data_IF_781176169240
#
_entry.id   IF_781176169240
#
_cell.length_a   1.000
_cell.length_b   1.000
_cell.length_c   1.000
_cell.angle_alpha   90.00
_cell.angle_beta   90.00
_cell.angle_gamma   90.00
#
_symmetry.space_group_name_H-M   'P 1'
#
loop_
_entity.id
_entity.type
_entity.pdbx_description
1 polymer ?
#
# COMPACT_ATOMS: atom_id res chain seq x y z
N UNK A 1 13.24 -30.37 17.64
CA UNK A 1 13.81 -29.27 16.98
C UNK A 1 12.74 -28.68 16.18
N UNK A 2 12.59 -27.59 16.31
CA UNK A 2 11.67 -26.85 15.04
C UNK A 2 12.49 -26.52 14.32
N UNK A 3 12.16 -27.40 13.05
CA UNK A 3 12.67 -27.10 11.45
C UNK A 3 12.55 -25.45 11.23
N UNK A 4 13.92 -25.09 10.58
CA UNK A 4 14.15 -23.92 10.40
C UNK A 4 13.40 -23.47 9.15
N UNK A 5 12.70 -22.53 9.34
CA UNK A 5 11.09 -22.60 7.99
C UNK A 5 11.79 -21.56 7.20
N UNK A 6 12.03 -21.44 5.57
CA UNK A 6 12.58 -21.02 4.41
C UNK A 6 12.75 -19.66 4.90
N UNK A 7 13.95 -19.13 4.44
CA UNK A 7 13.48 -17.29 4.26
C UNK A 7 12.70 -17.05 3.25
N UNK A 8 12.15 -17.39 2.17
CA UNK A 8 10.93 -17.03 1.26
C UNK A 8 10.06 -18.71 0.90
N UNK A 9 9.10 -18.65 0.55
CA UNK A 9 8.55 -19.82 0.39
C UNK A 9 7.25 -19.44 -0.01
N UNK A 10 6.63 -20.01 -1.46
CA UNK A 10 5.12 -19.68 -1.47
C UNK A 10 4.27 -20.61 -0.78
N UNK A 11 3.74 -20.00 -0.90
CA UNK A 11 2.24 -20.49 -0.32
C UNK A 11 1.27 -21.06 -1.47
N UNK A 12 0.69 -22.58 -0.76
CA UNK A 12 -0.03 -23.26 -1.55
C UNK A 12 -1.95 -23.27 -1.21
N UNK A 13 -1.89 -21.94 -0.74
CA UNK A 13 -3.48 -21.49 -0.31
C UNK A 13 -3.68 -20.31 -1.60
N UNK A 14 -5.21 -20.14 -1.21
CA UNK A 14 -6.05 -19.22 -1.92
C UNK A 14 -5.62 -18.11 -1.26
N UNK A 15 -5.87 -16.77 -2.46
CA UNK A 15 -5.12 -15.75 -1.84
C UNK A 15 -6.50 -15.05 -0.74
N UNK A 16 -7.74 -15.65 -0.60
CA UNK A 16 -8.19 -15.45 0.63
C UNK A 16 -8.04 -16.06 2.10
N UNK A 17 -7.77 -17.22 1.80
CA UNK A 17 -6.75 -17.80 2.94
C UNK A 17 -5.67 -17.11 3.63
N UNK A 18 -4.59 -16.59 2.39
CA UNK A 18 -3.54 -15.75 2.85
C UNK A 18 -4.20 -14.55 3.67
N UNK A 19 -4.94 -14.08 3.12
CA UNK A 19 -5.82 -12.16 3.72
C UNK A 19 -6.20 -13.04 4.90
N UNK A 20 -7.20 -13.76 5.22
CA UNK A 20 -7.48 -14.83 6.39
C UNK A 20 -6.24 -14.51 7.68
N UNK A 21 -5.33 -15.23 7.14
CA UNK A 21 -3.91 -15.29 8.32
C UNK A 21 -3.93 -13.90 8.49
N UNK A 22 -3.35 -12.86 7.76
CA UNK A 22 -3.06 -11.31 7.91
C UNK A 22 -3.88 -10.85 9.67
N UNK A 23 -4.77 -11.15 9.82
CA UNK A 23 -5.53 -11.21 11.04
C UNK A 23 -5.15 -11.62 12.46
N UNK A 24 -3.89 -12.40 12.34
CA UNK A 24 -3.54 -12.72 13.27
C UNK A 24 -1.82 -12.62 13.77
N UNK A 25 -1.54 -11.87 12.64
CA UNK A 25 -0.22 -11.18 12.52
C UNK A 25 -0.26 -10.05 13.42
N UNK A 26 -1.54 -9.54 14.05
CA UNK A 26 -1.09 -7.83 15.13
C UNK A 26 -1.09 -7.00 14.08
N UNK A 27 -0.46 -5.83 14.48
CA UNK A 27 -0.25 -4.70 13.27
C UNK A 27 0.16 -5.37 11.67
N UNK A 28 -0.25 -4.81 10.76
CA UNK A 28 -0.16 -5.13 9.82
C UNK A 28 -0.29 -3.65 8.75
N UNK A 29 0.96 -3.42 8.18
CA UNK A 29 0.90 -2.70 7.05
C UNK A 29 0.82 -3.09 5.73
N UNK A 30 0.01 -2.58 5.07
CA UNK A 30 -0.58 -3.07 3.76
C UNK A 30 -0.05 -2.08 2.83
N UNK A 31 0.95 -2.29 2.40
CA UNK A 31 1.73 -1.45 1.21
C UNK A 31 1.78 -1.50 -0.10
N UNK A 32 1.39 -0.72 -1.27
CA UNK A 32 1.46 -1.11 -2.31
C UNK A 32 2.23 0.29 -3.29
N UNK A 33 2.47 0.14 -4.18
CA UNK A 33 3.57 1.17 -5.02
C UNK A 33 3.53 0.73 -6.88
N UNK A 34 3.12 2.38 -6.79
CA UNK A 34 3.13 2.14 -8.66
C UNK A 34 3.34 4.20 -9.28
N UNK A 35 4.13 4.07 -10.25
CA UNK A 35 4.06 5.08 -10.97
C UNK A 35 4.27 6.36 -10.40
N UNK A 36 5.37 6.09 -8.93
CA UNK A 36 5.61 7.05 -8.07
C UNK A 36 4.95 7.49 -7.10
N UNK A 37 3.74 6.97 -6.55
CA UNK A 37 2.74 7.00 -5.61
C UNK A 37 2.67 5.39 -4.32
N UNK A 38 3.74 5.24 -3.45
CA UNK A 38 3.34 4.52 -2.34
C UNK A 38 2.19 4.45 -1.48
N UNK A 39 1.13 3.85 -1.00
CA UNK A 39 -0.10 3.71 -0.39
C UNK A 39 -0.25 2.95 0.76
N UNK A 40 0.56 3.12 1.60
CA UNK A 40 0.31 2.46 3.23
C UNK A 40 -0.94 2.66 4.03
N UNK A 41 -1.89 1.44 4.35
CA UNK A 41 -2.74 1.42 5.48
C UNK A 41 -1.95 0.76 6.50
N UNK A 42 -1.99 0.87 8.11
CA UNK A 42 -1.27 0.52 8.77
C UNK A 42 -2.26 -0.13 9.83
N UNK A 43 -2.51 -0.81 10.65
CA UNK A 43 -2.84 -1.64 12.03
C UNK A 43 -3.90 -2.63 11.73
N UNK A 44 -4.40 -3.44 12.66
CA UNK A 44 -5.55 -4.94 12.68
C UNK A 44 -6.18 -5.05 11.52
N UNK A 45 -5.62 -5.91 10.79
CA UNK A 45 -6.99 -6.39 10.05
C UNK A 45 -8.12 -7.03 10.59
N UNK A 46 -9.65 -6.01 9.93
CA UNK A 46 -10.51 -6.42 11.21
C UNK A 46 -11.50 -7.20 10.51
N UNK A 47 -11.66 -7.48 9.72
CA UNK A 47 -12.53 -8.43 8.54
C UNK A 47 -11.82 -8.82 7.29
N UNK A 48 -11.97 -9.68 6.82
CA UNK A 48 -11.67 -10.40 5.54
C UNK A 48 -12.62 -11.00 4.74
N UNK A 49 -13.42 -10.66 3.94
CA UNK A 49 -14.42 -11.11 3.26
C UNK A 49 -14.01 -11.55 1.54
N UNK A 50 -15.11 -12.68 0.96
CA UNK A 50 -15.19 -12.70 -0.54
C UNK A 50 -16.72 -12.21 -0.81
N UNK A 51 -16.38 -10.84 -1.80
CA UNK A 51 -17.10 -10.84 -2.41
C UNK A 51 -16.96 -10.66 -4.16
N UNK A 52 -17.87 -10.96 -4.64
CA UNK A 52 -18.13 -11.27 -6.54
C UNK A 52 -16.47 -11.10 -6.92
N UNK A 53 -15.68 -12.06 -7.11
CA UNK A 53 -14.74 -12.46 -7.30
C UNK A 53 -13.75 -11.47 -6.94
N UNK A 54 -13.44 -11.05 -5.35
CA UNK A 54 -12.55 -9.95 -4.67
C UNK A 54 -12.94 -10.68 -3.42
N UNK A 55 -11.32 -10.24 -3.04
CA UNK A 55 -10.99 -10.34 -1.66
C UNK A 55 -11.07 -8.96 -1.06
N UNK A 56 -12.44 -8.47 0.04
CA UNK A 56 -12.20 -7.18 0.91
C UNK A 56 -11.86 -7.27 1.72
N UNK A 57 -10.74 -6.65 2.55
CA UNK A 57 -10.40 -5.93 3.78
C UNK A 57 -10.95 -4.75 4.30
N UNK A 58 -11.76 -5.34 5.62
CA UNK A 58 -12.65 -4.01 6.76
C UNK A 58 -12.32 -3.86 7.27
N UNK A 59 -12.35 -3.08 8.01
CA UNK A 59 -11.75 -2.19 9.38
C UNK A 59 -11.05 -1.19 9.24
N UNK A 60 -11.53 -0.46 10.97
CA UNK A 60 -10.97 0.74 11.80
C UNK A 60 -9.44 1.33 10.49
N UNK A 61 -8.84 0.54 10.62
CA UNK A 61 -7.06 0.51 9.85
C UNK A 61 -6.93 0.36 8.06
N UNK A 62 -8.28 -1.11 7.57
CA UNK A 62 -8.20 -1.25 6.21
C UNK A 62 -9.29 -1.11 5.77
N UNK A 63 -9.08 -0.34 4.35
CA UNK A 63 -10.26 -0.64 3.41
C UNK A 63 -9.42 -0.46 2.36
N UNK A 64 -9.57 -2.24 1.31
CA UNK A 64 -9.26 -2.45 0.45
C UNK A 64 -10.00 -3.51 -0.21
N UNK A 65 -9.55 -3.49 -1.44
CA UNK A 65 -10.14 -4.50 -2.37
C UNK A 65 -9.17 -5.53 -3.46
N UNK A 66 -9.03 -6.40 -3.43
CA UNK A 66 -8.23 -7.20 -3.98
C UNK A 66 -8.66 -8.15 -5.09
N UNK A 67 -8.09 -8.14 -6.62
CA UNK A 67 -8.68 -8.56 -7.84
C UNK A 67 -8.06 -10.25 -7.97
N UNK A 68 -9.20 -11.35 -7.49
CA UNK A 68 -8.96 -12.15 -7.68
C UNK A 68 -8.21 -13.23 -8.90
N UNK A 69 -8.71 -12.62 -10.01
CA UNK A 69 -8.54 -12.80 -11.77
C UNK A 69 -7.25 -12.01 -11.90
N UNK A 70 -6.44 -11.53 -10.91
CA UNK A 70 -5.07 -10.64 -11.16
C UNK A 70 -4.18 -11.05 -10.11
N UNK A 71 -4.46 -10.96 -9.23
CA UNK A 71 -3.90 -11.49 -8.27
C UNK A 71 -3.92 -13.21 -7.95
N UNK A 72 -3.07 -13.81 -8.17
CA UNK A 72 -2.97 -15.47 -8.26
C UNK A 72 -2.18 -16.13 -7.66
N UNK A 73 -0.55 -15.45 -6.65
CA UNK A 73 0.20 -16.22 -6.11
C UNK A 73 0.59 -15.61 -4.85
N UNK A 74 0.74 -16.18 -3.73
CA UNK A 74 1.14 -15.52 -2.82
C UNK A 74 2.42 -16.59 -2.35
N UNK A 75 3.29 -15.46 -1.27
CA UNK A 75 4.58 -16.23 -0.88
C UNK A 75 4.57 -15.53 0.85
N UNK A 76 5.14 -15.98 1.13
CA UNK A 76 5.63 -15.65 2.59
C UNK A 76 7.09 -15.58 2.92
N UNK A 77 7.55 -13.69 2.98
CA UNK A 77 8.87 -13.71 2.56
C UNK A 77 9.28 -13.42 4.21
N UNK A 78 10.52 -13.75 4.90
CA UNK A 78 10.94 -13.55 6.06
C UNK A 78 12.37 -12.37 6.58
N UNK A 79 12.67 -11.87 4.63
CA UNK A 79 13.70 -11.09 4.38
C UNK A 79 13.74 -9.62 4.93
N UNK A 80 13.06 -9.16 5.36
CA UNK A 80 12.34 -8.20 5.87
C UNK A 80 13.52 -7.75 6.63
N UNK A 81 13.91 -6.50 6.82
CA UNK A 81 14.11 -5.86 7.73
C UNK A 81 14.37 -4.71 7.44
N UNK A 82 14.31 -3.71 9.12
CA UNK A 82 14.13 -1.94 9.37
C UNK A 82 15.02 -2.34 10.51
N UNK A 83 16.15 -1.17 10.11
CA UNK A 83 17.10 -1.64 11.23
C UNK A 83 17.54 -3.01 11.51
N UNK A 84 17.03 -3.06 13.04
CA UNK A 84 17.44 -4.80 13.52
C UNK A 84 16.04 -5.53 14.16
N UNK A 85 15.32 -4.77 13.55
CA UNK A 85 13.68 -5.55 13.22
C UNK A 85 13.67 -6.23 12.00
N UNK A 86 13.34 -7.63 12.26
CA UNK A 86 12.65 -8.31 11.18
C UNK A 86 11.16 -8.19 11.00
N UNK A 87 11.01 -7.60 9.60
CA UNK A 87 9.22 -7.20 9.01
C UNK A 87 9.42 -7.88 7.89
N UNK A 88 8.69 -9.55 8.56
CA UNK A 88 8.54 -10.63 7.31
C UNK A 88 6.87 -9.97 7.07
N UNK A 89 6.53 -10.76 5.86
CA UNK A 89 5.36 -9.81 4.61
C UNK A 89 4.65 -11.35 4.02
N UNK A 90 3.50 -11.09 3.63
CA UNK A 90 3.21 -12.07 2.61
C UNK A 90 2.85 -10.60 1.19
N UNK A 91 3.39 -11.26 0.65
CA UNK A 91 3.80 -10.99 -1.23
C UNK A 91 2.14 -11.50 -1.57
N UNK A 92 2.08 -10.29 -2.11
CA UNK A 92 0.39 -10.94 -3.58
C UNK A 92 1.24 -10.66 -4.62
N UNK A 93 0.94 -11.64 -5.52
CA UNK A 93 1.48 -11.86 -7.07
C UNK A 93 0.62 -12.12 -8.25
N UNK A 94 1.15 -11.32 -9.11
CA UNK A 94 0.32 -11.85 -10.40
C UNK A 94 0.65 -13.24 -10.82
N UNK A 95 0.09 -13.74 -12.21
CA UNK A 95 0.45 -14.99 -12.55
C UNK A 95 2.23 -14.56 -13.24
N UNK A 96 2.85 -14.00 -13.42
CA UNK A 96 3.85 -14.05 -13.71
C UNK A 96 5.03 -13.89 -12.22
N UNK A 97 4.47 -13.96 -11.14
CA UNK A 97 4.89 -13.91 -10.20
C UNK A 97 5.91 -12.57 -9.64
N UNK A 98 5.47 -11.31 -9.82
CA UNK A 98 5.56 -10.18 -9.54
C UNK A 98 5.06 -9.85 -8.63
N UNK A 99 5.78 -9.19 -7.55
CA UNK A 99 4.73 -8.77 -6.28
C UNK A 99 4.42 -7.45 -7.10
N UNK A 100 2.63 -7.53 -6.44
CA UNK A 100 1.86 -6.34 -7.08
C UNK A 100 1.71 -5.71 -5.38
N UNK A 101 1.05 -6.40 -4.26
CA UNK A 101 1.30 -5.79 -3.22
C UNK A 101 1.54 -6.10 -1.75
N UNK A 102 2.33 -5.86 -0.50
CA UNK A 102 2.67 -6.56 0.48
C UNK A 102 2.10 -6.25 1.67
N UNK A 103 1.45 -7.21 2.52
CA UNK A 103 1.10 -6.99 4.04
C UNK A 103 2.53 -7.38 5.03
N UNK A 104 2.69 -6.73 5.25
CA UNK A 104 4.00 -6.75 6.53
C UNK A 104 3.79 -6.73 7.86
N UNK A 105 4.16 -7.90 8.34
CA UNK A 105 3.81 -7.87 10.08
C UNK A 105 5.00 -6.70 10.73
N UNK A 106 4.25 -6.02 11.60
CA UNK A 106 4.95 -4.83 12.24
C UNK A 106 5.11 -5.44 13.08
N UNK A 107 4.65 -6.23 14.01
CA UNK A 107 4.92 -6.86 15.39
C UNK A 107 5.71 -8.47 15.44
N UNK A 108 6.42 -8.05 14.42
CA UNK A 108 7.67 -8.93 13.82
C UNK A 108 7.52 -10.53 13.43
N UNK A 109 8.57 -11.30 13.89
CA UNK A 109 7.95 -12.56 12.93
C UNK A 109 7.43 -13.62 13.50
N UNK A 110 7.06 -13.69 14.84
CA UNK A 110 6.41 -14.45 16.21
C UNK A 110 5.20 -14.55 15.34
N UNK A 111 4.71 -13.43 16.05
CA UNK A 111 3.25 -13.38 15.16
C UNK A 111 2.56 -13.80 13.19
N UNK A 112 3.74 -13.35 13.03
CA UNK A 112 3.87 -13.86 11.50
C UNK A 112 3.93 -15.03 11.30
N UNK A 113 4.94 -15.94 12.07
CA UNK A 113 5.00 -17.15 11.45
C UNK A 113 3.78 -18.43 12.35
N UNK A 114 3.47 -17.45 13.17
CA UNK A 114 2.03 -18.12 13.99
C UNK A 114 0.88 -18.36 13.06
N UNK A 115 0.50 -17.05 12.13
CA UNK A 115 -0.38 -16.79 11.37
C UNK A 115 -0.16 -17.55 10.10
N UNK A 116 0.70 -17.97 9.79
CA UNK A 116 0.90 -18.73 7.94
C UNK A 116 1.38 -20.25 8.48
N UNK A 117 1.48 -20.85 9.94
CA UNK A 117 1.44 -22.53 10.25
C UNK A 117 0.80 -22.84 9.54
N UNK A 118 -0.61 -22.43 9.26
CA UNK A 118 -1.41 -23.74 9.14
C UNK A 118 -1.64 -23.65 7.49
N UNK A 119 -0.65 -22.74 7.05
CA UNK A 119 -1.02 -22.38 5.14
C UNK A 119 -0.21 -23.50 4.82
N UNK A 120 -0.54 -23.99 3.41
CA UNK A 120 -0.02 -25.22 2.85
C UNK A 120 1.38 -24.63 2.03
N UNK A 121 2.05 -25.22 2.39
CA UNK A 121 3.50 -24.87 1.82
C UNK A 121 3.79 -25.25 0.20
N UNK A 122 3.83 -24.61 -1.05
CA UNK A 122 4.06 -24.45 -2.17
C UNK A 122 5.85 -24.38 -2.60
N UNK A 123 6.65 -24.77 -2.09
CA UNK A 123 7.89 -24.75 -2.20
C UNK A 123 8.57 -23.42 -1.23
N UNK A 124 10.04 -23.69 -1.24
CA UNK A 124 10.87 -23.04 -1.08
C UNK A 124 11.36 -22.05 -2.16
N UNK A 125 11.26 -20.69 -1.87
CA UNK A 125 11.83 -19.82 -2.62
C UNK A 125 13.31 -18.83 -3.01
N UNK A 126 14.61 -18.42 -3.81
CA UNK A 126 15.44 -18.17 -3.42
C UNK A 126 15.24 -16.65 -3.08
N UNK A 127 16.19 -15.91 -2.21
CA UNK A 127 16.29 -14.81 -1.71
C UNK A 127 15.58 -14.07 -3.14
N UNK A 128 15.46 -12.64 -2.41
CA UNK A 128 14.97 -11.35 -3.72
C UNK A 128 16.65 -10.83 -3.74
N UNK A 129 16.76 -10.06 -4.96
CA UNK A 129 18.01 -9.37 -4.57
C UNK A 129 17.79 -7.88 -4.57
N UNK A 130 18.31 -7.44 -3.56
CA UNK A 130 17.84 -6.16 -3.42
C UNK A 130 18.09 -5.43 -4.57
N UNK A 131 17.30 -4.25 -5.45
CA UNK A 131 17.23 -3.42 -6.28
C UNK A 131 18.66 -2.67 -5.47
N UNK A 132 19.71 -2.35 -6.52
CA UNK A 132 20.88 -1.20 -6.49
C UNK A 132 19.94 -0.11 -6.66
N UNK A 133 20.37 1.02 -5.26
CA UNK A 133 19.77 2.17 -5.06
C UNK A 133 19.95 3.12 -6.48
N UNK A 134 18.99 4.29 -7.02
CA UNK A 134 18.96 4.59 -7.93
C UNK A 134 20.14 5.63 -8.05
N UNK A 135 21.28 5.45 -8.75
CA UNK A 135 21.94 7.08 -8.84
C UNK A 135 22.09 8.43 -8.84
N UNK A 136 20.84 8.54 -9.29
CA UNK A 136 19.66 9.95 -9.24
C UNK A 136 19.92 10.56 -8.07
N UNK A 137 20.16 11.73 -8.38
CA UNK A 137 19.17 12.62 -7.33
C UNK A 137 18.21 12.74 -6.84
N UNK A 138 17.63 12.28 -5.97
CA UNK A 138 16.14 13.15 -5.79
C UNK A 138 15.98 14.54 -5.86
N UNK A 139 14.88 14.49 -6.88
CA UNK A 139 14.38 16.22 -6.89
C UNK A 139 14.00 16.43 -5.58
N UNK A 140 13.89 18.34 -5.42
CA UNK A 140 13.99 18.84 -4.71
C UNK A 140 11.88 18.83 -4.40
N UNK A 141 11.48 18.91 -3.41
CA UNK A 141 9.69 19.23 -3.43
C UNK A 141 9.76 20.46 -3.26
N UNK A 142 8.84 21.11 -3.75
CA UNK A 142 8.66 22.08 -3.62
C UNK A 142 7.16 22.59 -3.41
N UNK A 143 6.75 23.44 -2.75
CA UNK A 143 5.14 23.85 -2.53
C UNK A 143 4.37 24.27 -3.26
N UNK A 144 5.02 24.43 -4.25
CA UNK A 144 4.35 24.56 -6.19
C UNK A 144 4.29 23.28 -6.74
N UNK A 145 5.16 22.30 -6.42
CA UNK A 145 4.60 20.75 -7.18
C UNK A 145 3.46 20.40 -7.15
N UNK A 146 2.97 20.40 -7.95
CA UNK A 146 1.52 19.96 -8.36
C UNK A 146 1.07 18.76 -8.05
N UNK A 147 1.82 17.88 -7.34
CA UNK A 147 1.25 16.95 -6.20
C UNK A 147 1.10 17.15 -5.05
N UNK A 148 1.87 18.00 -4.46
CA UNK A 148 1.62 18.85 -3.34
C UNK A 148 0.53 19.90 -3.04
N UNK A 149 0.02 20.61 -4.29
CA UNK A 149 -0.70 21.37 -3.88
C UNK A 149 -2.21 20.85 -3.22
N UNK A 150 -2.73 20.45 -4.35
CA UNK A 150 -4.19 19.95 -3.82
C UNK A 150 -3.87 19.17 -1.90
N UNK A 151 -2.87 18.45 -1.61
CA UNK A 151 -2.71 17.92 -0.49
C UNK A 151 -2.17 19.12 0.76
N UNK A 152 -1.59 20.19 0.13
CA UNK A 152 -1.37 21.13 0.83
C UNK A 152 -3.00 21.88 1.38
N UNK A 153 -3.36 21.87 0.39
CA UNK A 153 -4.79 22.63 0.52
C UNK A 153 -5.61 21.76 1.21
N UNK A 154 -5.73 20.39 1.29
CA UNK A 154 -6.81 19.49 2.35
C UNK A 154 -6.11 19.74 3.90
N UNK A 155 -4.69 19.93 3.99
CA UNK A 155 -4.29 20.06 5.06
C UNK A 155 -4.28 21.75 5.99
N UNK A 156 -4.54 22.80 5.18
CA UNK A 156 -4.86 24.09 5.21
C UNK A 156 -6.39 24.32 5.69
N UNK A 157 -7.36 23.42 4.85
CA UNK A 157 -9.35 22.80 5.29
C UNK A 157 -9.15 22.62 6.92
N UNK A 158 -8.44 21.62 7.09
CA UNK A 158 -8.63 20.12 8.25
C UNK A 158 -9.97 19.52 8.16
N UNK A 159 -10.80 19.50 6.64
CA UNK A 159 -11.53 18.63 6.40
C UNK A 159 -10.88 17.66 6.38
N UNK A 160 -11.87 16.44 6.18
CA UNK A 160 -11.83 15.41 5.73
C UNK A 160 -11.80 15.02 4.53
N UNK A 161 -10.67 14.22 3.71
CA UNK A 161 -10.63 13.78 2.76
C UNK A 161 -10.45 12.37 2.43
N UNK A 162 -10.58 11.73 1.08
CA UNK A 162 -10.44 10.20 0.90
C UNK A 162 -8.98 10.31 -0.19
N UNK A 163 -8.48 9.65 0.21
CA UNK A 163 -7.07 8.94 -0.93
C UNK A 163 -7.11 7.69 -0.90
N UNK A 164 -7.97 7.56 -2.66
CA UNK A 164 -7.53 6.10 -2.98
C UNK A 164 -6.51 5.96 -4.13
N UNK A 165 -5.97 4.57 -3.70
CA UNK A 165 -4.86 4.23 -5.06
C UNK A 165 -5.09 3.27 -5.86
N UNK A 166 -5.00 2.72 -6.54
CA UNK A 166 -5.62 1.72 -7.81
C UNK A 166 -4.23 1.25 -8.75
N UNK A 167 -4.01 0.25 -8.35
CA UNK A 167 -3.24 -0.51 -9.27
C UNK A 167 -3.90 -1.81 -9.98
N UNK A 168 -3.25 -2.47 -10.27
CA UNK A 168 -3.25 -3.97 -11.05
C UNK A 168 -3.68 -4.77 -9.74
N UNK A 169 -4.63 -5.78 -9.64
CA UNK A 169 -4.88 -6.20 -8.06
C UNK A 169 -4.96 -5.74 -7.06
N UNK A 170 -4.91 -4.36 -6.69
CA UNK A 170 -5.95 -3.84 -5.34
C UNK A 170 -6.38 -2.08 -5.52
N UNK A 171 -7.46 -2.14 -4.98
CA UNK A 171 -7.93 -1.00 -5.02
C UNK A 171 -8.13 -0.40 -3.44
N UNK A 172 -7.03 0.76 -2.55
CA UNK A 172 -6.98 0.99 -1.07
C UNK A 172 -7.55 1.89 -0.85
N UNK A 173 -7.83 2.24 -0.03
CA UNK A 173 -8.67 3.57 0.77
C UNK A 173 -8.35 3.98 1.81
N UNK A 174 -8.17 5.70 1.98
CA UNK A 174 -7.95 6.07 3.64
C UNK A 174 -9.14 6.81 3.29
N UNK A 175 -9.94 8.09 4.65
CA UNK A 175 -10.23 8.50 4.98
C UNK A 175 -9.81 9.18 5.91
N UNK A 176 -9.72 10.63 5.63
CA UNK A 176 -9.77 11.65 7.40
C UNK A 176 -8.91 12.72 6.86
N UNK A 177 -8.35 13.65 7.98
CA UNK A 177 -8.00 14.60 8.18
C UNK A 177 -6.21 14.58 7.95
N UNK A 178 -5.58 15.68 6.55
CA UNK A 178 -4.71 16.00 6.51
C UNK A 178 -4.05 16.18 7.85
N UNK A 179 -2.88 15.46 8.41
CA UNK A 179 -2.48 16.82 9.93
C UNK A 179 -1.60 17.47 9.00
N UNK A 180 -0.18 16.75 8.89
CA UNK A 180 0.76 17.31 8.51
C UNK A 180 1.20 16.62 7.22
N UNK A 181 2.23 17.31 6.27
CA UNK A 181 2.78 16.77 5.00
C UNK A 181 4.39 17.04 5.17
N UNK A 182 4.79 16.06 4.80
CA UNK A 182 6.98 16.08 5.47
C UNK A 182 7.65 16.08 3.98
N UNK A 183 7.70 17.04 3.40
CA UNK A 183 8.84 16.75 1.98
C UNK A 183 10.45 16.35 2.77
N UNK A 184 10.81 14.66 2.33
CA UNK A 184 11.96 14.19 2.27
C UNK A 184 12.45 13.32 1.36
N UNK A 185 13.53 13.39 0.95
CA UNK A 185 14.08 12.43 -0.18
C UNK A 185 13.50 12.38 -1.35
N UNK A 186 13.00 13.30 -1.87
CA UNK A 186 12.48 13.65 -3.09
C UNK A 186 10.74 13.03 -2.92
N UNK A 187 10.21 12.88 -1.71
CA UNK A 187 8.67 12.53 -1.61
C UNK A 187 8.15 13.63 -1.02
N UNK A 188 6.77 13.44 -1.09
CA UNK A 188 5.76 14.83 -0.59
C UNK A 188 5.49 13.58 0.23
N UNK A 189 5.30 13.73 1.48
CA UNK A 189 5.03 12.31 2.53
C UNK A 189 3.67 12.96 3.73
N UNK A 190 3.00 12.17 3.87
CA UNK A 190 1.65 12.56 4.80
C UNK A 190 2.22 10.96 5.39
N UNK A 191 2.24 11.25 7.12
CA UNK A 191 3.18 10.08 7.69
C UNK A 191 1.74 10.30 8.96
N UNK A 192 1.38 9.05 8.95
CA UNK A 192 0.15 9.53 10.56
C UNK A 192 0.02 8.14 10.93
N UNK A 193 -0.79 7.82 11.93
CA UNK A 193 -0.78 6.39 12.92
C UNK A 193 -1.35 5.23 12.07
N UNK A 194 -2.08 5.72 10.82
CA UNK A 194 -2.85 4.16 10.59
C UNK A 194 -2.62 4.58 8.85
N UNK A 195 -2.03 5.60 8.58
CA UNK A 195 -1.53 5.81 7.03
C UNK A 195 -0.71 6.86 6.35
N UNK A 196 0.30 5.87 5.40
CA UNK A 196 1.25 7.25 4.99
C UNK A 196 1.23 7.33 3.88
N UNK A 197 1.27 8.04 2.85
CA UNK A 197 1.32 8.83 1.02
C UNK A 197 3.02 8.96 1.18
N UNK A 198 3.28 8.25 0.17
CA UNK A 198 4.67 8.93 -0.31
C UNK A 198 4.43 8.76 -1.97
N UNK A 199 4.71 10.61 -2.22
CA UNK A 199 4.51 10.51 -3.67
C UNK A 199 5.35 11.62 -3.78
N UNK A 200 6.45 10.92 -5.24
CA UNK A 200 7.31 11.07 -5.62
C UNK A 200 7.40 12.42 -5.98
N UNK A 201 8.22 13.42 -6.08
CA UNK A 201 8.23 14.55 -6.49
C UNK A 201 8.23 14.47 -8.04
N UNK A 202 7.27 15.76 -8.69
CA UNK A 202 7.29 15.43 -10.28
C UNK A 202 6.49 14.64 -11.13
N UNK A 203 6.06 13.52 -10.04
CA UNK A 203 5.20 12.31 -10.48
C UNK A 203 4.10 12.75 -11.11
N UNK A 204 3.42 14.18 -10.72
CA UNK A 204 2.20 14.77 -11.04
C UNK A 204 2.57 15.91 -11.75
N UNK A 205 2.23 15.60 -13.04
CA UNK A 205 1.80 16.67 -13.89
C UNK A 205 0.70 17.31 -13.69
N UNK A 206 -0.41 16.81 -13.51
CA UNK A 206 -1.95 17.44 -13.35
C UNK A 206 -2.83 16.57 -12.82
N UNK A 207 -3.66 17.27 -12.17
CA UNK A 207 -5.25 16.71 -11.38
C UNK A 207 -5.97 16.86 -12.74
N UNK A 208 -6.57 15.28 -13.13
CA UNK A 208 -8.34 16.06 -13.77
C UNK A 208 -9.44 16.14 -13.07
N UNK A 209 -9.55 17.14 -12.54
CA UNK A 209 -10.86 17.55 -11.76
C UNK A 209 -12.46 17.23 -12.28
N UNK A 210 -12.70 16.47 -11.28
CA UNK A 210 -14.62 16.16 -11.42
C UNK A 210 -14.87 16.83 -10.41
N UNK A 211 -16.54 17.56 -10.65
CA UNK A 211 -17.05 18.35 -9.33
C UNK A 211 -18.53 17.41 -9.82
N UNK A 212 -18.66 16.97 -8.66
CA UNK A 212 -20.58 16.57 -8.24
C UNK A 212 -20.83 16.47 -7.06
N UNK A 213 -22.39 16.60 -7.03
CA UNK A 213 -22.93 16.74 -6.03
C UNK A 213 -21.96 18.05 -4.39
N UNK A 214 -21.38 18.43 -4.66
CA UNK A 214 -20.87 19.32 -3.79
C UNK A 214 -19.02 18.89 -3.79
N UNK A 215 -18.71 17.53 -4.16
CA UNK A 215 -17.88 16.78 -3.97
C UNK A 215 -17.27 17.08 -5.31
N UNK A 216 -15.47 17.17 -4.65
CA UNK A 216 -14.67 17.07 -5.65
C UNK A 216 -13.83 15.90 -5.20
N UNK A 217 -13.16 15.69 -6.97
CA UNK A 217 -12.40 14.34 -7.61
C UNK A 217 -11.13 14.79 -8.08
N UNK A 218 -9.79 14.89 -7.56
CA UNK A 218 -8.60 14.68 -8.21
C UNK A 218 -8.30 13.71 -8.68
N UNK A 219 -7.85 13.36 -9.80
CA UNK A 219 -7.12 12.27 -10.27
C UNK A 219 -5.63 12.47 -11.15
N UNK A 220 -4.80 11.84 -10.73
CA UNK A 220 -3.50 12.40 -10.65
C UNK A 220 -3.01 11.82 -12.19
N UNK A 221 -2.28 12.83 -12.77
CA UNK A 221 -1.46 11.81 -14.16
C UNK A 221 -0.02 12.88 -14.40
N UNK A 222 0.81 11.74 -14.97
CA UNK A 222 1.94 12.13 -15.28
C UNK A 222 2.46 12.74 -16.22
N UNK A 223 3.45 13.49 -16.49
CA UNK A 223 3.73 14.05 -17.77
C UNK A 223 3.68 13.49 -18.98
N UNK A 224 3.37 12.54 -19.37
CA UNK A 224 2.87 11.97 -20.33
C UNK A 224 1.09 11.69 -20.26
N UNK A 225 0.70 12.19 -19.60
CA UNK A 225 -0.87 11.61 -19.48
C UNK A 225 -1.28 10.51 -18.86
N UNK A 226 -0.58 9.64 -18.19
CA UNK A 226 -0.72 8.44 -17.89
C UNK A 226 -1.37 8.72 -16.20
N UNK A 227 -2.24 7.71 -16.22
CA UNK A 227 -3.33 8.10 -14.64
C UNK A 227 -2.04 7.37 -13.86
N UNK A 228 -1.82 8.12 -12.58
CA UNK A 228 -1.05 7.23 -11.72
C UNK A 228 -1.50 6.69 -10.67
N UNK A 229 -2.97 5.72 -10.76
CA UNK A 229 -3.28 5.21 -9.95
C UNK A 229 -3.95 6.11 -8.35
N UNK A 230 -3.47 7.27 -8.65
CA UNK A 230 -4.09 8.07 -6.99
C UNK A 230 -5.27 9.02 -7.38
N UNK A 231 -6.33 8.78 -6.62
CA UNK A 231 -7.56 9.85 -6.22
C UNK A 231 -7.25 10.68 -5.17
N UNK A 232 -7.92 11.81 -5.33
CA UNK A 232 -7.98 12.55 -3.91
C UNK A 232 -9.59 12.76 -3.83
N UNK A 233 -10.34 12.67 -2.93
CA UNK A 233 -11.94 13.20 -2.99
C UNK A 233 -12.13 13.82 -2.01
N UNK A 234 -12.90 15.00 -1.82
CA UNK A 234 -13.57 15.42 -0.86
C UNK A 234 -14.04 16.77 -0.91
N UNK A 235 -14.47 17.78 0.27
CA UNK A 235 -15.41 19.01 -0.66
C UNK A 235 -14.77 19.93 -1.13
N UNK A 236 -15.08 20.84 -2.00
CA UNK A 236 -14.46 21.54 -2.63
C UNK A 236 -13.27 22.75 -2.31
N UNK A 237 -13.83 23.07 -0.95
CA UNK A 237 -12.99 23.80 0.16
C UNK A 237 -11.82 23.29 0.70
N UNK A 238 -11.46 21.78 0.15
CA UNK A 238 -10.61 20.90 0.45
C UNK A 238 -9.40 20.82 -0.26
N UNK A 239 -9.88 20.88 -1.83
CA UNK A 239 -9.61 20.15 -2.94
C UNK A 239 -9.30 20.93 -4.27
#
# INVERSE_FOLDING_TARGET
>A
MTATRPIRERLACSVLEAAQATRAMGRVMLSAAANGATHERIGPVGEVLLEDGHVRLAGDAHDARIDLAVVTGVVADRSGRMKDRVLPRIEFQNAAGETLFSMIALDGLEPFDTAVSDLPTGGTLPEKERPAPSGDRPAEVTETDPGAVPLHAARASGETIGVVFSAPGLVQRWTGTVADIKPAMGFINIIQPDFHLHLKAEAVSRWARAEAAGAVRLEAFDAGGLPLGLTLTGPAAAL
#
